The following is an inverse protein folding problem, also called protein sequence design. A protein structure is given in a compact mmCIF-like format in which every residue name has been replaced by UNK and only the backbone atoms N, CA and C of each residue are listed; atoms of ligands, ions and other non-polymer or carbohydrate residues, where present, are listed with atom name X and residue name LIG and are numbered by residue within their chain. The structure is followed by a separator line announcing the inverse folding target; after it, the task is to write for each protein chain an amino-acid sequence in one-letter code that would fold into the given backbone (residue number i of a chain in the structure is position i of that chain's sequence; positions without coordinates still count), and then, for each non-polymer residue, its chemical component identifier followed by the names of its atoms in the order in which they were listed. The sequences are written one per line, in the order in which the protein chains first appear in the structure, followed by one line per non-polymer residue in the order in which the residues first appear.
data_IF_728517460189
#
_entry.id   IF_728517460189
#
_cell.length_a   1.000
_cell.length_b   1.000
_cell.length_c   1.000
_cell.angle_alpha   90.00
_cell.angle_beta   90.00
_cell.angle_gamma   90.00
#
_symmetry.space_group_name_H-M   'P 1'
#
loop_
_entity.id
_entity.type
_entity.pdbx_description
1 polymer ?
#
# COMPACT_ATOMS: atom_id res chain seq x y z
N UNK A 1 -5.32 -6.39 14.93
CA UNK A 1 -5.86 -5.44 15.77
C UNK A 1 -4.78 -4.48 15.65
N UNK A 2 -4.75 -3.23 14.77
CA UNK A 2 -6.35 -2.58 14.60
C UNK A 2 -5.66 -0.97 13.66
N UNK A 3 -6.97 -0.97 12.98
CA UNK A 3 -6.30 0.37 12.02
C UNK A 3 -5.99 1.28 12.42
N UNK A 4 -4.99 2.57 12.10
CA UNK A 4 -4.89 3.62 12.37
C UNK A 4 -6.23 4.60 11.26
N UNK A 5 -6.85 5.41 11.83
CA UNK A 5 -7.34 6.56 11.28
C UNK A 5 -6.89 7.15 10.15
N UNK A 6 -7.71 7.26 9.13
CA UNK A 6 -7.83 8.71 8.32
C UNK A 6 -8.74 9.67 8.41
N UNK A 7 -8.59 11.04 8.83
CA UNK A 7 -9.55 11.96 8.79
C UNK A 7 -8.89 12.75 7.10
N UNK A 8 -9.55 13.00 6.52
CA UNK A 8 -9.08 13.48 5.43
C UNK A 8 -10.36 14.81 5.46
N UNK A 9 -10.12 15.84 5.40
CA UNK A 9 -10.24 17.81 5.70
C UNK A 9 -10.88 18.05 4.39
N UNK A 10 -12.49 17.74 4.39
CA UNK A 10 -12.84 18.46 3.35
C UNK A 10 -13.55 20.04 3.70
N UNK A 11 -12.81 21.20 2.77
CA UNK A 11 -12.47 22.36 3.03
C UNK A 11 -13.41 23.40 2.69
N UNK A 12 -14.23 23.11 2.19
CA UNK A 12 -14.95 23.86 1.85
C UNK A 12 -17.18 24.23 2.52
N UNK A 13 -17.31 23.52 3.58
CA UNK A 13 -18.54 24.26 4.50
C UNK A 13 -18.44 24.55 5.86
N UNK A 14 -19.41 25.46 5.98
CA UNK A 14 -19.05 25.71 7.57
C UNK A 14 -18.93 25.20 8.62
N UNK A 15 -18.39 25.41 9.31
CA UNK A 15 -18.31 24.71 10.28
C UNK A 15 -19.36 24.34 11.39
N UNK A 16 -19.96 22.88 10.95
CA UNK A 16 -21.27 22.89 11.67
C UNK A 16 -20.84 21.86 13.01
N UNK A 17 -20.60 22.86 14.37
CA UNK A 17 -20.19 22.21 15.42
C UNK A 17 -21.47 20.60 15.65
N UNK A 18 -21.08 19.60 15.48
CA UNK A 18 -22.39 18.25 15.61
C UNK A 18 -21.97 17.87 16.98
N UNK A 19 -22.71 18.62 18.20
CA UNK A 19 -22.90 18.39 19.50
C UNK A 19 -23.34 16.70 19.53
N UNK A 20 -22.65 15.80 19.71
CA UNK A 20 -23.22 14.23 20.14
C UNK A 20 -24.28 14.55 21.01
N UNK A 21 -24.73 13.29 21.10
CA UNK A 21 -26.13 13.91 22.66
C UNK A 21 -25.40 13.31 23.80
N UNK A 22 -24.13 12.58 24.08
CA UNK A 22 -23.35 12.26 24.67
C UNK A 22 -22.46 13.09 24.83
N UNK A 23 -22.26 14.60 24.38
CA UNK A 23 -21.79 15.94 25.17
C UNK A 23 -21.97 16.87 25.61
N UNK A 24 -23.61 16.84 25.76
CA UNK A 24 -24.65 17.23 26.52
C UNK A 24 -24.76 17.41 27.95
N UNK A 25 -24.17 18.40 28.89
CA UNK A 25 -24.37 18.00 30.19
C UNK A 25 -25.35 17.70 30.81
N UNK A 26 -25.99 16.74 31.89
CA UNK A 26 -26.56 16.33 32.42
C UNK A 26 -27.34 17.06 32.48
N UNK A 27 -27.02 18.52 33.31
CA UNK A 27 -27.35 19.78 33.49
C UNK A 27 -28.96 20.21 32.55
N UNK A 28 -28.30 20.01 31.32
CA UNK A 28 -29.41 20.12 29.74
C UNK A 28 -29.71 19.17 29.69
N UNK A 29 -30.11 17.85 30.04
CA UNK A 29 -30.92 16.44 29.46
C UNK A 29 -32.27 16.96 29.90
N UNK A 30 -32.54 17.25 30.89
CA UNK A 30 -33.74 17.21 31.08
C UNK A 30 -34.60 18.83 30.33
N UNK A 31 -33.92 19.53 29.84
CA UNK A 31 -34.68 20.43 29.22
C UNK A 31 -35.25 20.47 27.80
N UNK A 32 -36.38 19.77 27.74
CA UNK A 32 -37.00 19.61 26.60
C UNK A 32 -37.44 20.93 26.07
N UNK A 33 -37.35 20.84 24.44
CA UNK A 33 -37.77 22.18 23.74
C UNK A 33 -38.96 21.39 23.21
N UNK A 34 -40.30 22.57 23.31
CA UNK A 34 -41.56 22.16 23.06
C UNK A 34 -41.26 21.68 21.40
N UNK A 35 -41.95 20.75 21.04
CA UNK A 35 -42.53 20.37 19.55
C UNK A 35 -42.90 21.61 18.88
N UNK A 36 -43.46 22.53 19.16
CA UNK A 36 -43.94 23.75 18.60
C UNK A 36 -42.61 24.81 18.20
N UNK A 37 -41.91 24.69 18.84
CA UNK A 37 -40.19 25.48 19.11
C UNK A 37 -39.84 25.19 17.80
N UNK A 38 -39.58 23.55 17.43
CA UNK A 38 -38.92 23.11 16.97
C UNK A 38 -39.67 22.35 15.56
N UNK A 39 -40.99 22.89 15.81
CA UNK A 39 -41.90 22.65 14.33
C UNK A 39 -41.05 24.03 13.51
N UNK A 40 -41.71 25.47 14.63
CA UNK A 40 -40.81 26.52 13.91
C UNK A 40 -39.37 26.69 13.71
N UNK A 41 -38.50 26.57 13.86
CA UNK A 41 -37.08 26.47 13.48
C UNK A 41 -37.18 25.36 12.37
N UNK A 42 -37.62 24.19 12.18
CA UNK A 42 -37.51 23.52 11.15
C UNK A 42 -38.14 24.65 9.95
N UNK A 43 -40.13 24.87 10.14
CA UNK A 43 -39.98 25.37 9.76
C UNK A 43 -39.73 26.96 9.05
N UNK A 44 -38.85 27.90 9.59
CA UNK A 44 -37.95 28.76 9.58
C UNK A 44 -36.73 28.43 8.73
N UNK A 45 -36.03 27.31 9.00
CA UNK A 45 -35.06 26.67 7.89
C UNK A 45 -35.67 26.33 6.06
N UNK A 46 -37.06 25.91 6.61
CA UNK A 46 -37.46 25.43 4.94
C UNK A 46 -37.69 26.88 4.37
N UNK A 47 -38.36 28.00 5.20
CA UNK A 47 -39.04 29.15 4.47
C UNK A 47 -37.82 29.87 4.01
N UNK A 48 -36.34 29.74 4.64
CA UNK A 48 -35.51 30.06 4.28
C UNK A 48 -34.19 30.29 3.07
N UNK A 49 -35.14 30.00 2.16
CA UNK A 49 -34.66 30.04 0.44
C UNK A 49 -33.90 29.17 -0.03
N UNK A 50 -33.90 27.82 0.82
CA UNK A 50 -33.74 26.54 0.02
C UNK A 50 -34.71 25.51 -0.99
N UNK A 51 -35.69 25.63 -0.94
CA UNK A 51 -37.27 25.12 -1.27
C UNK A 51 -36.44 24.42 -2.81
N UNK A 52 -36.29 25.38 -3.60
CA UNK A 52 -35.83 25.13 -5.04
C UNK A 52 -34.74 24.11 -5.01
N UNK A 53 -33.83 24.33 -3.93
CA UNK A 53 -32.37 23.48 -3.93
C UNK A 53 -33.06 22.06 -3.62
N UNK A 54 -33.57 22.15 -2.67
CA UNK A 54 -34.51 20.76 -2.39
C UNK A 54 -35.21 19.70 -2.99
N UNK A 55 -35.76 20.36 -4.04
CA UNK A 55 -36.36 20.13 -5.37
C UNK A 55 -35.73 19.49 -6.28
N UNK A 56 -34.57 20.02 -6.38
CA UNK A 56 -33.88 20.02 -7.49
C UNK A 56 -32.63 18.66 -6.87
N UNK A 57 -32.29 18.76 -6.10
CA UNK A 57 -31.64 17.37 -4.61
C UNK A 57 -32.99 16.01 -5.10
N UNK A 58 -33.86 16.67 -4.82
CA UNK A 58 -35.20 15.20 -4.62
C UNK A 58 -35.77 14.45 -6.39
N UNK A 59 -35.23 15.43 -7.26
CA UNK A 59 -35.03 15.08 -9.00
C UNK A 59 -34.29 14.51 -9.25
N UNK A 60 -33.18 14.86 -8.49
CA UNK A 60 -31.38 14.27 -8.86
C UNK A 60 -31.24 12.78 -9.19
N UNK A 61 -31.62 12.81 -7.06
CA UNK A 61 -32.44 11.26 -5.92
C UNK A 61 -33.12 10.51 -7.16
N UNK A 62 -34.62 11.13 -7.52
CA UNK A 62 -34.81 10.23 -8.34
C UNK A 62 -34.11 9.26 -9.84
N UNK A 63 -33.52 10.72 -10.61
CA UNK A 63 -32.79 9.66 -11.75
C UNK A 63 -31.97 8.87 -11.00
N UNK A 64 -31.35 9.46 -10.02
CA UNK A 64 -29.89 8.55 -9.46
C UNK A 64 -30.17 6.45 -9.59
N UNK A 65 -31.50 7.05 -8.60
CA UNK A 65 -32.46 5.80 -8.34
C UNK A 65 -32.70 4.72 -9.45
N UNK A 66 -32.99 5.75 -10.74
CA UNK A 66 -33.77 5.20 -11.78
C UNK A 66 -32.15 4.44 -12.43
N UNK A 67 -31.46 5.24 -12.89
CA UNK A 67 -29.77 4.75 -13.04
C UNK A 67 -29.24 3.71 -12.73
N UNK A 68 -29.45 3.81 -10.99
CA UNK A 68 -28.63 3.01 -10.05
C UNK A 68 -29.89 1.37 -10.62
N UNK A 69 -30.87 1.40 -10.40
CA UNK A 69 -32.29 0.31 -11.23
C UNK A 69 -31.74 -0.07 -12.33
N UNK A 70 -31.42 0.31 -13.24
CA UNK A 70 -30.75 -0.15 -14.67
C UNK A 70 -29.08 -0.80 -14.36
N UNK A 71 -28.89 0.32 -13.80
CA UNK A 71 -27.01 -0.50 -13.48
C UNK A 71 -27.05 -1.83 -12.64
N UNK A 72 -28.22 -2.03 -12.20
CA UNK A 72 -28.49 -3.57 -11.26
C UNK A 72 -29.05 -4.22 -11.91
N UNK A 73 -30.31 -4.09 -12.91
CA UNK A 73 -30.23 -4.77 -13.94
C UNK A 73 -29.66 -5.51 -14.87
N UNK A 74 -28.63 -4.12 -15.56
CA UNK A 74 -27.70 -5.07 -16.64
C UNK A 74 -26.76 -5.70 -16.00
N UNK A 75 -26.54 -5.42 -14.64
CA UNK A 75 -25.54 -6.13 -14.27
C UNK A 75 -26.05 -7.83 -13.43
N UNK A 76 -26.86 -8.16 -13.30
CA UNK A 76 -28.18 -9.39 -13.34
C UNK A 76 -28.10 -9.78 -14.52
N UNK A 77 -28.20 -9.12 -15.39
CA UNK A 77 -28.19 -9.84 -16.78
C UNK A 77 -26.74 -9.93 -17.38
N UNK A 78 -25.76 -9.32 -17.39
CA UNK A 78 -24.62 -9.60 -17.52
C UNK A 78 -23.88 -10.57 -16.52
N UNK A 79 -24.94 -10.71 -15.24
CA UNK A 79 -24.06 -11.69 -14.00
C UNK A 79 -24.76 -13.57 -14.73
N UNK A 80 -26.02 -13.42 -15.20
CA UNK A 80 -26.53 -14.69 -15.97
C UNK A 80 -25.84 -14.80 -16.95
N UNK A 81 -25.51 -13.89 -18.53
CA UNK A 81 -24.98 -14.41 -18.93
C UNK A 81 -23.41 -15.39 -19.06
N UNK A 82 -22.77 -14.59 -17.62
CA UNK A 82 -21.11 -15.15 -17.04
C UNK A 82 -22.07 -16.41 -17.15
N UNK A 83 -23.12 -16.70 -15.89
CA UNK A 83 -23.51 -18.11 -15.38
C UNK A 83 -23.99 -18.97 -16.72
N UNK A 84 -24.21 -18.39 -17.53
CA UNK A 84 -25.03 -19.59 -18.96
C UNK A 84 -23.48 -19.40 -19.69
N UNK A 85 -22.26 -18.45 -19.92
CA UNK A 85 -21.13 -18.90 -20.25
C UNK A 85 -20.27 -19.88 -19.55
N UNK A 86 -20.44 -20.39 -18.75
CA UNK A 86 -19.50 -20.83 -17.15
C UNK A 86 -20.27 -22.18 -17.51
N UNK A 87 -21.28 -21.89 -17.92
CA UNK A 87 -22.20 -23.32 -18.06
C UNK A 87 -22.24 -24.38 -19.59
N UNK A 88 -22.09 -23.33 -20.53
CA UNK A 88 -22.11 -23.83 -21.94
C UNK A 88 -20.29 -24.02 -22.31
N UNK A 89 -19.48 -23.37 -21.19
CA UNK A 89 -17.99 -23.70 -21.54
C UNK A 89 -17.52 -23.11 -20.13
N UNK A 90 -16.36 -23.83 -20.20
CA UNK A 90 -15.75 -23.93 -18.79
C UNK A 90 -15.05 -22.25 -19.07
N UNK A 91 -14.73 -21.65 -17.67
CA UNK A 91 -14.32 -20.82 -16.91
C UNK A 91 -15.16 -19.35 -16.71
N UNK A 92 -14.89 -18.76 -15.54
CA UNK A 92 -14.71 -17.25 -14.74
C UNK A 92 -15.62 -16.58 -15.06
N UNK A 93 -16.51 -16.88 -13.84
CA UNK A 93 -16.61 -15.33 -13.33
C UNK A 93 -15.18 -14.45 -12.20
N UNK A 94 -15.09 -13.96 -12.15
CA UNK A 94 -14.23 -12.59 -11.16
C UNK A 94 -13.98 -12.81 -10.11
N UNK A 95 -14.62 -14.10 -9.13
CA UNK A 95 -13.95 -14.40 -8.17
C UNK A 95 -12.44 -14.02 -8.21
N UNK A 96 -12.43 -13.58 -6.60
CA UNK A 96 -10.92 -13.46 -5.79
C UNK A 96 -9.87 -14.90 -6.15
N UNK A 97 -9.99 -15.54 -7.27
CA UNK A 97 -8.89 -16.49 -7.67
C UNK A 97 -7.70 -16.51 -7.81
N UNK A 98 -6.98 -15.73 -6.96
CA UNK A 98 -5.61 -16.09 -7.43
C UNK A 98 -5.16 -17.10 -7.68
N UNK A 99 -5.76 -17.34 -8.96
CA UNK A 99 -5.56 -18.99 -8.95
C UNK A 99 -4.23 -19.38 -8.70
N UNK A 100 -4.42 -20.63 -7.68
CA UNK A 100 -2.76 -20.74 -7.69
C UNK A 100 -1.50 -20.70 -8.62
N UNK A 101 -2.09 -21.21 -9.91
CA UNK A 101 -0.83 -20.96 -11.09
C UNK A 101 -0.88 -19.59 -11.76
N UNK A 102 -1.41 -18.48 -11.39
CA UNK A 102 -1.57 -17.04 -11.63
C UNK A 102 -0.57 -16.50 -10.24
N UNK A 103 0.04 -16.80 -9.47
CA UNK A 103 0.47 -16.65 -8.89
C UNK A 103 1.71 -17.77 -8.52
N UNK A 104 2.16 -18.66 -9.27
CA UNK A 104 3.02 -19.59 -9.22
C UNK A 104 3.53 -18.66 -10.67
N UNK A 105 2.71 -18.75 -11.56
CA UNK A 105 3.47 -17.90 -13.06
C UNK A 105 4.01 -16.37 -12.70
N UNK A 106 3.43 -15.27 -11.70
CA UNK A 106 4.25 -14.34 -11.47
C UNK A 106 5.35 -14.77 -10.73
N UNK A 107 5.33 -15.35 -9.70
CA UNK A 107 6.50 -15.91 -9.12
C UNK A 107 7.85 -16.32 -9.74
N UNK A 108 7.38 -17.61 -10.92
CA UNK A 108 8.48 -18.03 -11.88
C UNK A 108 8.91 -16.86 -12.98
N UNK A 109 8.01 -15.33 -13.31
CA UNK A 109 8.50 -14.04 -13.95
C UNK A 109 9.54 -13.43 -13.20
N UNK A 110 9.10 -13.59 -11.88
CA UNK A 110 9.73 -12.76 -11.11
C UNK A 110 11.51 -13.39 -10.76
N UNK A 111 11.52 -14.76 -10.30
CA UNK A 111 12.69 -15.41 -9.97
C UNK A 111 13.58 -15.34 -11.41
N UNK A 112 12.65 -16.07 -12.75
CA UNK A 112 13.68 -15.53 -14.28
C UNK A 112 14.43 -13.66 -14.29
N UNK A 113 13.49 -12.93 -13.75
CA UNK A 113 13.74 -11.71 -13.60
C UNK A 113 15.29 -11.52 -13.11
N UNK A 114 14.62 -11.96 -12.04
CA UNK A 114 16.18 -11.70 -10.82
C UNK A 114 17.24 -12.45 -11.44
N UNK A 115 17.04 -13.22 -12.09
CA UNK A 115 17.95 -14.71 -12.67
C UNK A 115 18.74 -13.89 -13.77
N UNK A 116 18.31 -13.26 -14.70
CA UNK A 116 18.44 -11.95 -16.16
C UNK A 116 19.53 -10.97 -15.14
N UNK A 117 18.78 -10.29 -13.85
CA UNK A 117 19.60 -9.18 -13.22
C UNK A 117 20.94 -9.70 -12.41
N UNK A 118 20.60 -11.13 -12.02
CA UNK A 118 21.94 -11.79 -11.50
C UNK A 118 22.53 -12.39 -12.48
N UNK A 119 22.81 -12.69 -13.44
CA UNK A 119 23.29 -13.22 -14.92
C UNK A 119 24.09 -11.65 -15.04
N UNK A 120 23.08 -10.21 -15.27
CA UNK A 120 23.36 -9.35 -16.06
C UNK A 120 24.14 -8.12 -15.65
N UNK A 121 24.17 -8.55 -13.49
CA UNK A 121 24.92 -7.42 -12.76
C UNK A 121 25.90 -8.54 -11.95
N UNK A 122 25.89 -9.74 -11.95
CA UNK A 122 26.15 -10.14 -10.93
C UNK A 122 27.25 -11.66 -11.33
N UNK A 123 27.42 -11.79 -12.94
CA UNK A 123 28.44 -12.48 -13.33
C UNK A 123 29.63 -11.77 -13.30
N UNK A 124 29.85 -11.18 -13.09
CA UNK A 124 31.26 -11.16 -12.88
C UNK A 124 31.64 -10.44 -11.13
N UNK A 125 31.88 -11.85 -10.78
CA UNK A 125 32.69 -11.27 -9.57
C UNK A 125 34.12 -11.67 -9.95
N UNK A 126 34.82 -10.23 -9.29
CA UNK A 126 35.63 -9.88 -9.80
C UNK A 126 36.72 -10.92 -8.57
N UNK A 127 37.86 -11.74 -9.27
CA UNK A 127 38.59 -12.88 -8.69
C UNK A 127 39.02 -11.85 -7.29
N UNK A 128 39.46 -12.39 -6.31
CA UNK A 128 39.70 -12.21 -4.73
C UNK A 128 41.44 -11.64 -5.28
N UNK A 129 41.56 -10.58 -6.00
CA UNK A 129 43.10 -9.72 -6.29
C UNK A 129 44.15 -9.78 -5.23
N UNK A 130 43.36 -10.25 -4.38
CA UNK A 130 43.96 -10.29 -2.40
C UNK A 130 44.51 -11.62 -1.98
N UNK A 131 44.14 -12.74 -2.15
CA UNK A 131 44.07 -13.99 -2.36
C UNK A 131 45.16 -14.20 -1.66
N UNK A 132 46.33 -13.68 -2.21
CA UNK A 132 48.04 -14.13 -1.83
C UNK A 132 48.51 -13.80 -0.45
N UNK A 133 48.09 -12.87 -0.39
CA UNK A 133 48.46 -11.82 0.99
C UNK A 133 47.60 -11.99 1.99
N UNK A 134 45.87 -12.41 1.97
CA UNK A 134 45.36 -13.30 2.77
C UNK A 134 45.77 -14.80 3.06
N UNK A 135 46.71 -15.36 2.56
CA UNK A 135 46.84 -16.93 2.36
C UNK A 135 47.95 -16.63 3.12
N UNK A 136 49.28 -15.54 3.08
CA UNK A 136 50.06 -15.33 3.84
C UNK A 136 50.21 -14.76 5.48
N UNK A 137 49.01 -14.11 5.56
CA UNK A 137 48.54 -13.63 7.04
C UNK A 137 47.88 -14.86 7.81
N UNK A 138 46.84 -16.25 6.77
CA UNK A 138 46.38 -16.67 7.94
C UNK A 138 47.25 -18.04 7.89
N UNK A 139 48.56 -18.11 6.91
CA UNK A 139 50.16 -18.82 7.59
C UNK A 139 50.26 -18.62 8.71
N UNK A 140 50.77 -17.10 8.66
CA UNK A 140 51.88 -16.54 9.81
C UNK A 140 50.90 -16.81 11.00
N UNK A 141 49.24 -16.93 11.04
CA UNK A 141 48.52 -16.81 11.92
C UNK A 141 48.55 -18.51 12.91
N UNK A 142 48.60 -19.01 11.63
CA UNK A 142 48.74 -20.97 11.95
C UNK A 142 49.68 -20.73 12.61
N UNK A 143 50.99 -20.17 12.38
CA UNK A 143 52.12 -20.96 12.84
C UNK A 143 52.66 -19.84 14.17
N UNK A 144 51.60 -18.47 14.53
CA UNK A 144 52.14 -18.07 15.37
C UNK A 144 50.77 -17.56 16.34
N UNK A 145 50.36 -19.03 16.99
CA UNK A 145 48.87 -18.83 17.17
C UNK A 145 48.76 -18.17 18.63
N UNK A 146 49.89 -18.19 19.22
CA UNK A 146 50.01 -17.50 20.70
C UNK A 146 50.32 -16.14 20.50
N UNK A 147 51.08 -15.50 19.23
CA UNK A 147 51.75 -14.46 18.95
C UNK A 147 50.93 -13.41 17.58
N UNK A 148 49.59 -13.40 17.57
CA UNK A 148 49.06 -12.63 16.81
C UNK A 148 50.21 -11.85 16.33
N UNK A 149 50.02 -10.24 16.75
CA UNK A 149 51.23 -9.25 17.00
C UNK A 149 51.73 -9.42 16.41
N UNK A 150 52.85 -10.32 16.01
CA UNK A 150 53.82 -10.88 14.75
C UNK A 150 53.50 -10.71 13.62
N UNK A 151 52.16 -10.79 12.96
CA UNK A 151 51.70 -11.03 11.64
C UNK A 151 51.31 -9.46 11.12
N UNK A 152 51.32 -8.80 12.15
CA UNK A 152 50.43 -6.97 12.06
C UNK A 152 51.34 -6.48 10.21
N UNK A 153 52.61 -6.75 10.48
CA UNK A 153 53.46 -6.18 9.13
C UNK A 153 52.48 -6.74 7.37
N UNK A 154 51.74 -8.18 8.00
CA UNK A 154 51.84 -8.81 6.71
C UNK A 154 49.91 -8.13 6.07
N UNK A 155 49.39 -7.42 7.66
CA UNK A 155 47.90 -7.08 7.57
C UNK A 155 49.04 -5.20 6.65
N UNK A 156 49.15 -4.85 7.10
CA UNK A 156 49.82 -3.30 5.93
C UNK A 156 49.68 -3.87 4.42
N UNK A 157 50.28 -4.71 3.91
CA UNK A 157 50.14 -5.15 2.34
C UNK A 157 48.95 -5.66 1.87
N UNK A 158 48.02 -6.65 2.87
CA UNK A 158 46.93 -6.40 3.08
C UNK A 158 45.80 -5.40 2.93
N UNK A 159 45.89 -4.56 3.66
CA UNK A 159 45.22 -3.32 3.40
C UNK A 159 45.50 -2.13 2.23
N UNK A 160 46.84 -2.40 1.91
CA UNK A 160 47.12 -1.54 0.72
C UNK A 160 46.67 -2.39 -0.57
N UNK A 161 46.90 -3.45 -0.69
CA UNK A 161 45.59 -4.28 -1.75
C UNK A 161 44.50 -4.33 -1.91
N UNK A 162 43.56 -4.41 -0.68
CA UNK A 162 42.31 -4.02 -0.81
C UNK A 162 41.83 -2.20 -1.40
N UNK A 163 42.50 -1.43 -0.38
CA UNK A 163 42.43 0.14 -0.66
C UNK A 163 42.73 0.21 -2.24
N UNK A 164 43.89 -0.45 -2.87
CA UNK A 164 44.17 -0.31 -4.46
C UNK A 164 43.12 -1.12 -5.23
N UNK A 165 42.59 -1.93 -5.38
CA UNK A 165 41.56 -2.70 -5.66
C UNK A 165 40.25 -1.94 -5.66
N UNK A 166 40.09 -1.59 -4.11
CA UNK A 166 38.66 -0.69 -3.76
C UNK A 166 38.82 0.59 -4.59
N UNK A 167 39.63 1.12 -4.76
CA UNK A 167 39.94 2.16 -5.64
C UNK A 167 39.98 2.20 -7.18
N UNK A 168 40.36 1.00 -8.08
CA UNK A 168 39.66 0.44 -9.34
C UNK A 168 38.59 0.08 -9.50
N UNK A 169 37.70 -0.44 -8.31
CA UNK A 169 36.37 -0.76 -8.65
C UNK A 169 35.69 0.61 -8.78
N UNK A 170 36.34 1.37 -7.89
CA UNK A 170 35.46 2.75 -7.55
C UNK A 170 35.87 3.91 -8.87
N UNK A 171 36.76 4.17 -9.46
CA UNK A 171 37.24 4.48 -10.80
C UNK A 171 36.50 4.32 -12.07
N UNK A 172 36.08 2.49 -11.98
CA UNK A 172 35.15 2.08 -12.71
C UNK A 172 35.87 2.62 -14.11
N UNK A 173 36.71 1.08 -14.33
CA UNK A 173 37.33 0.83 -15.88
C UNK A 173 35.98 0.56 -16.72
#
# INVERSE_FOLDING_TARGET
MGASQSSEQDASRPDVVRIDRNEVPEEYKTVGVSSDVVKRVNAANVAGGNDGENDRLRQELAREREEKAKLREDMAKLSQLQQRKAGSAGAAAPQLANSGNDLEERKKIFDDTVDRVQKQFFSYHRENVCQDNENEIVKCLQDNQNRVLKCAPLTEAFEKCVSGFRQQVLKGN
#
